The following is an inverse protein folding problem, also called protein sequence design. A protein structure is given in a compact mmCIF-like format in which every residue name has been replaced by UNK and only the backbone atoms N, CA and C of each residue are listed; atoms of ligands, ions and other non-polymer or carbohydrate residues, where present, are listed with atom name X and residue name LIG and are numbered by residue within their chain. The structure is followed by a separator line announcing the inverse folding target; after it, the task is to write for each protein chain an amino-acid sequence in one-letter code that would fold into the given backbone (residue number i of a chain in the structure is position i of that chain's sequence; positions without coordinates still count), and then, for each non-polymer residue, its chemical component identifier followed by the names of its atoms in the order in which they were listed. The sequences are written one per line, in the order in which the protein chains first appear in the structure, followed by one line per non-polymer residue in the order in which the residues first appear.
data_IF_947470908133
#
_entry.id   IF_947470908133
#
_cell.length_a   1.000
_cell.length_b   1.000
_cell.length_c   1.000
_cell.angle_alpha   90.00
_cell.angle_beta   90.00
_cell.angle_gamma   90.00
#
_symmetry.space_group_name_H-M   'P 1'
#
loop_
_entity.id
_entity.type
_entity.pdbx_description
1 polymer ?
#
# COMPACT_ATOMS: atom_id res chain seq x y z
N UNK A 1 44.39 -45.22 -33.88
CA UNK A 1 42.98 -44.61 -34.58
C UNK A 1 43.59 -44.14 -35.37
N UNK A 2 42.51 -44.10 -36.40
CA UNK A 2 42.83 -43.64 -37.87
C UNK A 2 42.22 -42.32 -37.96
N UNK A 3 42.89 -41.73 -39.01
CA UNK A 3 42.58 -39.93 -38.78
C UNK A 3 41.63 -39.55 -38.95
N UNK A 4 40.80 -40.31 -40.19
CA UNK A 4 39.51 -39.82 -40.45
C UNK A 4 38.58 -40.04 -39.37
N UNK A 5 38.69 -40.84 -38.59
CA UNK A 5 37.45 -41.04 -37.01
C UNK A 5 37.67 -39.92 -36.25
N UNK A 6 39.08 -39.33 -36.08
CA UNK A 6 39.16 -38.46 -35.25
C UNK A 6 38.77 -36.91 -36.38
N UNK A 7 38.89 -37.38 -37.01
CA UNK A 7 38.56 -35.59 -37.68
C UNK A 7 36.82 -36.01 -38.08
N UNK A 8 36.04 -36.96 -37.82
CA UNK A 8 35.05 -37.01 -37.81
C UNK A 8 33.97 -37.07 -36.32
N UNK A 9 35.26 -37.18 -35.05
CA UNK A 9 34.95 -36.95 -33.93
C UNK A 9 34.78 -35.46 -33.10
N UNK A 10 35.92 -34.63 -33.77
CA UNK A 10 36.25 -33.00 -33.89
C UNK A 10 34.25 -32.98 -34.65
N UNK A 11 34.59 -32.75 -35.71
CA UNK A 11 32.97 -32.12 -36.16
C UNK A 11 31.96 -32.35 -35.52
N UNK A 12 31.59 -33.57 -35.22
CA UNK A 12 30.49 -33.84 -34.22
C UNK A 12 30.67 -33.45 -32.64
N UNK A 13 31.74 -32.56 -32.13
CA UNK A 13 31.63 -32.16 -31.11
C UNK A 13 31.50 -30.58 -31.42
N UNK A 14 31.93 -29.98 -32.86
CA UNK A 14 31.75 -28.89 -33.33
C UNK A 14 29.83 -28.41 -33.49
N UNK A 15 29.75 -29.70 -33.90
CA UNK A 15 28.05 -30.08 -34.42
C UNK A 15 27.48 -29.37 -32.87
N UNK A 16 27.59 -30.57 -31.88
CA UNK A 16 26.91 -30.06 -30.67
C UNK A 16 27.21 -29.17 -29.97
N UNK A 17 27.95 -28.44 -29.81
CA UNK A 17 28.10 -26.54 -29.54
C UNK A 17 27.63 -26.19 -30.21
N UNK A 18 27.30 -25.80 -31.60
CA UNK A 18 26.76 -25.04 -32.71
C UNK A 18 25.18 -25.26 -31.80
N UNK A 19 24.43 -27.05 -32.06
CA UNK A 19 23.06 -26.97 -31.25
C UNK A 19 23.21 -26.36 -30.36
N UNK A 20 24.08 -26.45 -29.03
CA UNK A 20 23.50 -25.80 -27.64
C UNK A 20 23.67 -24.26 -28.11
N UNK A 21 24.39 -23.86 -28.58
CA UNK A 21 24.64 -22.43 -28.69
C UNK A 21 23.05 -21.83 -29.30
N UNK A 22 22.78 -22.74 -30.43
CA UNK A 22 21.55 -22.47 -31.19
C UNK A 22 19.89 -22.45 -30.28
N UNK A 23 20.22 -23.99 -29.50
CA UNK A 23 19.06 -23.36 -28.34
C UNK A 23 19.05 -22.56 -27.44
N UNK A 24 21.00 -21.95 -26.65
CA UNK A 24 20.79 -20.71 -25.96
C UNK A 24 20.47 -19.57 -26.46
N UNK A 25 20.62 -19.36 -27.62
CA UNK A 25 20.23 -18.38 -28.38
C UNK A 25 18.50 -18.36 -28.23
N UNK A 26 17.80 -18.89 -29.04
CA UNK A 26 16.43 -19.50 -28.59
C UNK A 26 15.90 -18.99 -27.11
N UNK A 27 16.66 -19.32 -26.37
CA UNK A 27 16.20 -18.85 -25.21
C UNK A 27 16.71 -17.48 -24.59
N UNK A 28 17.63 -16.72 -25.06
CA UNK A 28 17.59 -15.50 -24.46
C UNK A 28 16.43 -14.43 -24.62
N UNK A 29 15.82 -14.44 -25.98
CA UNK A 29 14.27 -13.93 -25.89
C UNK A 29 13.38 -14.08 -25.49
N UNK A 30 13.28 -15.62 -25.27
CA UNK A 30 12.28 -15.86 -24.00
C UNK A 30 12.10 -15.32 -22.44
N UNK A 31 13.90 -15.55 -22.28
CA UNK A 31 14.04 -14.96 -20.81
C UNK A 31 13.90 -13.04 -20.86
N UNK A 32 14.33 -13.24 -22.06
CA UNK A 32 14.30 -10.89 -22.15
C UNK A 32 12.94 -11.05 -21.40
N UNK A 33 11.91 -11.61 -22.21
CA UNK A 33 10.46 -11.12 -22.24
C UNK A 33 10.21 -11.45 -20.87
N UNK A 34 10.62 -12.71 -20.59
CA UNK A 34 10.03 -13.11 -19.05
C UNK A 34 10.53 -11.66 -18.03
N UNK A 35 12.39 -11.53 -17.97
CA UNK A 35 12.52 -10.14 -17.32
C UNK A 35 11.71 -9.18 -17.31
N UNK A 36 11.15 -8.65 -18.75
CA UNK A 36 10.35 -7.44 -18.79
C UNK A 36 9.25 -7.45 -18.18
N UNK A 37 8.18 -8.54 -18.29
CA UNK A 37 7.15 -9.07 -17.45
C UNK A 37 7.19 -8.43 -15.75
N UNK A 38 8.38 -9.52 -15.40
CA UNK A 38 8.89 -9.42 -14.48
C UNK A 38 8.85 -7.66 -13.78
N UNK A 39 9.75 -7.43 -14.24
CA UNK A 39 10.29 -5.81 -14.19
C UNK A 39 8.70 -5.24 -14.22
N UNK A 40 8.35 -4.42 -15.20
CA UNK A 40 6.82 -4.33 -15.12
C UNK A 40 5.47 -4.66 -14.33
N UNK A 41 5.55 -5.44 -13.63
CA UNK A 41 4.70 -6.26 -12.38
C UNK A 41 5.60 -5.65 -11.34
N UNK A 42 6.87 -5.40 -11.52
CA UNK A 42 7.67 -4.91 -10.10
C UNK A 42 6.67 -3.31 -9.70
N UNK A 43 7.05 -2.89 -11.09
CA UNK A 43 6.81 -1.04 -11.52
C UNK A 43 5.48 -1.22 -10.68
N UNK A 44 4.64 -1.93 -10.96
CA UNK A 44 2.80 -1.82 -10.90
C UNK A 44 2.54 -1.82 -9.95
N UNK A 45 3.67 -2.65 -9.03
CA UNK A 45 3.52 -3.47 -7.60
C UNK A 45 3.93 -2.08 -6.54
N UNK A 46 4.77 -1.23 -6.82
CA UNK A 46 5.73 -0.36 -6.11
C UNK A 46 4.43 0.93 -6.58
N UNK A 47 4.10 0.76 -7.55
CA UNK A 47 3.25 2.38 -7.96
C UNK A 47 1.82 2.30 -6.89
N UNK A 48 0.71 1.12 -7.25
CA UNK A 48 0.36 0.76 -5.90
C UNK A 48 0.20 0.76 -4.97
N UNK A 49 1.44 0.27 -4.37
CA UNK A 49 1.87 0.65 -3.01
C UNK A 49 2.08 2.21 -2.43
N UNK A 50 2.67 2.78 -3.60
CA UNK A 50 2.65 4.14 -3.12
C UNK A 50 1.40 5.28 -3.31
N UNK A 51 0.60 4.29 -3.85
CA UNK A 51 -0.88 5.23 -4.26
C UNK A 51 -1.71 4.33 -3.00
N UNK A 52 -1.20 3.85 -2.39
CA UNK A 52 -2.26 2.88 -1.36
C UNK A 52 -1.51 4.11 -0.02
N UNK A 53 -0.30 4.08 0.19
CA UNK A 53 0.46 4.73 1.35
C UNK A 53 -0.01 6.41 1.32
N UNK A 54 -0.30 6.89 -0.19
CA UNK A 54 -0.91 8.70 -0.34
C UNK A 54 -2.34 8.46 0.09
N UNK A 55 -3.19 7.24 -0.29
CA UNK A 55 -4.55 7.77 0.27
C UNK A 55 -4.65 7.54 1.32
N UNK A 56 -4.02 6.53 2.30
CA UNK A 56 -3.92 6.59 3.31
C UNK A 56 -3.87 7.57 4.34
N UNK A 57 -3.00 8.88 3.64
CA UNK A 57 -2.08 9.85 4.27
C UNK A 57 -3.49 10.70 4.02
N UNK A 58 -4.13 10.39 3.13
CA UNK A 58 -4.59 11.62 2.63
C UNK A 58 -6.45 11.10 3.88
N UNK A 59 -6.69 9.90 4.24
CA UNK A 59 -8.06 9.52 4.54
C UNK A 59 -7.20 9.99 6.59
N UNK A 60 -6.08 9.97 6.63
CA UNK A 60 -5.68 10.34 8.09
C UNK A 60 -5.65 11.24 8.17
N UNK A 61 -5.47 12.24 7.16
CA UNK A 61 -5.69 14.01 7.17
C UNK A 61 -7.15 14.47 7.65
N UNK A 62 -7.96 13.71 6.51
CA UNK A 62 -9.50 14.45 6.70
C UNK A 62 -10.05 13.72 8.17
N UNK A 63 -9.78 12.92 8.30
CA UNK A 63 -10.26 12.50 9.51
C UNK A 63 -9.55 13.33 10.98
N UNK A 64 -8.12 13.53 10.92
CA UNK A 64 -7.63 14.51 12.03
C UNK A 64 -8.43 15.81 11.86
N UNK A 65 -8.69 16.64 10.57
CA UNK A 65 -10.12 17.42 10.59
C UNK A 65 -11.44 17.52 10.59
N UNK A 66 -12.07 16.12 10.28
CA UNK A 66 -13.05 16.20 11.16
C UNK A 66 -13.07 15.36 12.76
N UNK A 67 -12.01 15.33 13.34
CA UNK A 67 -11.77 15.13 14.98
C UNK A 67 -11.92 16.94 15.31
N UNK A 68 -10.45 17.13 15.06
CA UNK A 68 -10.69 18.69 15.15
C UNK A 68 -11.82 19.51 15.09
N UNK A 69 -13.01 19.83 14.49
CA UNK A 69 -13.80 19.86 14.01
C UNK A 69 -15.07 19.63 14.97
N UNK A 70 -15.24 18.48 15.14
CA UNK A 70 -15.38 17.97 16.29
C UNK A 70 -15.25 18.23 17.75
N UNK A 71 -14.19 18.26 18.01
CA UNK A 71 -13.63 19.21 18.93
C UNK A 71 -13.86 20.58 19.61
N UNK A 72 -13.98 20.87 18.47
CA UNK A 72 -14.12 22.59 18.51
C UNK A 72 -15.67 22.63 18.86
N UNK A 73 -16.53 21.54 18.33
CA UNK A 73 -18.03 21.98 18.38
C UNK A 73 -17.91 21.81 19.78
N UNK A 74 -17.50 19.98 20.35
CA UNK A 74 -17.32 20.25 21.84
C UNK A 74 -17.44 21.16 22.91
N UNK A 75 -16.12 22.06 22.43
CA UNK A 75 -15.94 23.04 23.13
C UNK A 75 -16.79 23.72 23.70
N UNK A 76 -17.14 24.70 22.03
CA UNK A 76 -18.63 25.18 21.96
C UNK A 76 -19.49 25.06 23.11
N UNK A 77 -20.49 23.62 22.64
CA UNK A 77 -21.07 23.31 23.62
C UNK A 77 -20.73 23.09 25.20
N UNK A 78 -19.68 22.87 25.39
CA UNK A 78 -19.16 22.66 26.78
C UNK A 78 -19.49 24.65 27.23
N UNK A 79 -18.90 25.44 26.86
CA UNK A 79 -19.57 26.54 26.84
C UNK A 79 -20.89 27.07 27.14
N UNK A 80 -21.88 27.14 25.92
CA UNK A 80 -22.75 27.07 26.17
C UNK A 80 -23.73 26.24 26.85
N UNK A 81 -23.25 24.93 28.02
CA UNK A 81 -24.18 24.37 28.93
C UNK A 81 -23.61 24.86 30.38
N UNK A 82 -22.51 25.51 30.20
CA UNK A 82 -21.52 26.33 31.41
C UNK A 82 -22.56 27.42 31.70
N UNK A 83 -22.70 28.04 30.29
CA UNK A 83 -23.60 29.71 30.35
C UNK A 83 -25.53 29.54 30.33
N UNK A 84 -25.54 27.68 29.94
CA UNK A 84 -27.23 27.81 30.61
C UNK A 84 -27.81 27.83 31.82
N UNK A 85 -29.00 28.27 31.92
CA UNK A 85 -29.23 28.38 33.29
C UNK A 85 -30.75 27.48 33.76
N UNK A 86 -31.33 26.96 32.65
CA UNK A 86 -32.21 25.66 32.76
C UNK A 86 -31.96 24.41 32.09
N UNK A 87 -32.65 23.60 33.05
CA UNK A 87 -32.47 22.27 33.56
C UNK A 87 -32.59 21.82 32.12
N UNK A 88 -33.56 22.10 31.31
CA UNK A 88 -33.84 21.40 30.26
C UNK A 88 -32.95 21.65 29.25
N UNK A 89 -32.43 22.41 28.74
CA UNK A 89 -31.40 23.15 27.76
C UNK A 89 -30.24 22.47 28.34
N UNK A 90 -29.92 22.31 29.62
CA UNK A 90 -28.33 21.61 30.06
C UNK A 90 -28.40 19.98 30.18
N UNK A 91 -29.39 19.27 30.27
CA UNK A 91 -29.69 18.07 30.15
C UNK A 91 -29.83 17.54 28.27
N UNK A 92 -30.34 18.28 27.57
CA UNK A 92 -29.79 18.25 25.66
C UNK A 92 -28.80 18.88 25.31
N UNK A 93 -27.87 19.64 25.97
CA UNK A 93 -26.13 20.21 25.56
C UNK A 93 -25.81 18.85 26.65
N UNK A 94 -25.99 18.02 27.01
CA UNK A 94 -24.67 17.41 28.01
C UNK A 94 -25.43 16.05 26.91
N UNK A 95 -26.44 15.34 26.36
CA UNK A 95 -26.44 14.72 25.69
C UNK A 95 -26.16 14.52 24.15
N UNK A 96 -26.03 16.01 23.58
CA UNK A 96 -25.48 16.11 22.33
C UNK A 96 -24.01 16.18 23.00
N UNK A 97 -23.27 16.53 23.87
CA UNK A 97 -21.96 16.67 24.00
C UNK A 97 -21.51 15.05 23.93
N UNK A 98 -22.08 14.21 24.88
CA UNK A 98 -22.35 12.78 24.73
C UNK A 98 -22.14 11.80 23.49
N UNK A 99 -22.88 12.43 22.94
CA UNK A 99 -22.80 11.54 21.35
C UNK A 99 -21.69 12.45 20.45
N UNK A 100 -21.22 13.63 20.59
CA UNK A 100 -19.98 14.21 19.85
C UNK A 100 -18.76 13.56 20.64
N UNK A 101 -18.89 12.89 21.96
CA UNK A 101 -17.73 12.29 21.91
C UNK A 101 -17.45 11.04 21.64
N UNK A 102 -18.59 10.17 21.62
CA UNK A 102 -18.64 9.06 21.06
C UNK A 102 -18.36 9.05 19.81
N UNK A 103 -18.55 9.95 18.85
CA UNK A 103 -18.26 10.37 17.80
C UNK A 103 -16.82 10.40 17.45
N UNK A 104 -16.14 11.33 18.08
CA UNK A 104 -14.65 11.27 17.98
C UNK A 104 -13.72 10.13 18.71
N UNK A 105 -14.29 9.76 19.53
CA UNK A 105 -14.05 8.38 20.23
C UNK A 105 -13.77 7.16 19.05
N UNK A 106 -14.81 7.28 18.01
CA UNK A 106 -15.07 6.27 17.07
C UNK A 106 -14.10 6.75 15.57
N UNK A 107 -14.02 7.90 15.34
CA UNK A 107 -13.14 8.38 14.55
C UNK A 107 -11.65 8.21 14.62
N UNK A 108 -11.22 8.57 16.22
CA UNK A 108 -9.83 8.35 16.62
C UNK A 108 -9.22 6.89 16.70
N UNK A 109 -10.51 5.87 16.56
CA UNK A 109 -10.17 4.57 16.24
C UNK A 109 -9.99 4.01 15.29
N UNK A 110 -11.08 4.53 14.24
CA UNK A 110 -10.52 4.95 12.81
C UNK A 110 -9.06 5.41 12.10
N UNK A 111 -8.60 6.33 12.91
CA UNK A 111 -7.65 7.09 12.80
C UNK A 111 -6.51 5.89 13.14
N UNK A 112 -6.91 5.52 14.50
CA UNK A 112 -5.41 4.65 14.99
C UNK A 112 -5.28 3.15 13.69
N UNK A 113 -6.30 2.80 13.05
CA UNK A 113 -6.79 1.56 12.12
C UNK A 113 -6.09 2.00 11.04
N UNK A 114 -6.09 2.95 10.51
CA UNK A 114 -5.46 3.84 9.76
C UNK A 114 -3.56 3.97 9.55
N UNK A 115 -3.80 4.42 10.75
CA UNK A 115 -2.07 4.48 11.39
C UNK A 115 -1.30 2.85 11.10
N UNK A 116 -1.61 2.52 11.80
CA UNK A 116 -1.56 1.06 12.05
C UNK A 116 -1.48 -0.06 10.57
N UNK A 117 -2.39 0.59 9.67
CA UNK A 117 -2.03 0.32 7.86
C UNK A 117 -0.90 0.59 7.98
N UNK A 118 -0.07 1.92 7.80
CA UNK A 118 0.25 2.67 7.43
C UNK A 118 1.72 2.25 7.94
N UNK A 119 1.68 1.78 9.08
CA UNK A 119 2.91 1.04 9.54
C UNK A 119 3.26 -0.27 9.12
N UNK A 120 2.46 -1.01 8.65
CA UNK A 120 2.17 -2.13 7.83
C UNK A 120 2.78 -2.70 6.53
N UNK A 121 2.12 -0.99 5.75
CA UNK A 121 2.84 -0.87 4.12
C UNK A 121 4.07 -0.29 4.36
N UNK A 122 4.60 0.32 5.36
CA UNK A 122 6.35 0.69 5.72
C UNK A 122 6.98 -0.46 5.47
N UNK A 123 6.76 -1.58 6.22
CA UNK A 123 7.50 -2.46 6.43
C UNK A 123 7.69 -3.66 5.19
N UNK A 124 6.23 -3.21 3.91
CA UNK A 124 6.38 -4.18 2.97
C UNK A 124 7.44 -3.05 2.28
#
# INVERSE_FOLDING_TARGET
MLPEIESLLVLQDRDQRICSLEEDMKRIPSSKEQAKERLANDIALVANAKKEVQDNEVAIKNLELDIGTRKNTLDRLKVQQYETKKNDEFTALENEIGRYNEQVDELETQELELMEKADNLRID
#
